data_IF_205474104709
#
_entry.id   IF_205474104709
#
_cell.length_a   1.000
_cell.length_b   1.000
_cell.length_c   1.000
_cell.angle_alpha   90.00
_cell.angle_beta   90.00
_cell.angle_gamma   90.00
#
_symmetry.space_group_name_H-M   'P 1'
#
loop_
_entity.id
_entity.type
_entity.pdbx_description
1 polymer ?
#
# COMPACT_ATOMS: atom_id res chain seq x y z
N UNK A 1 19.45 10.57 17.92
CA UNK A 1 17.56 10.94 18.26
C UNK A 1 17.70 12.64 17.41
N UNK A 2 16.31 12.98 17.11
CA UNK A 2 15.86 14.60 16.58
C UNK A 2 15.26 14.89 17.46
N UNK A 3 15.46 15.86 18.59
CA UNK A 3 14.54 16.30 19.77
C UNK A 3 13.68 17.18 19.20
N UNK A 4 12.76 16.84 19.42
CA UNK A 4 11.75 17.58 19.27
C UNK A 4 10.64 18.59 20.88
N UNK A 5 10.91 19.72 21.07
CA UNK A 5 10.27 20.12 22.25
C UNK A 5 8.64 20.67 22.08
N UNK A 6 7.58 20.05 22.41
CA UNK A 6 6.23 20.50 22.29
C UNK A 6 6.06 21.42 22.87
N UNK A 7 5.16 22.99 22.92
CA UNK A 7 4.62 23.53 23.32
C UNK A 7 2.88 23.53 23.40
N UNK A 8 3.08 23.59 24.89
CA UNK A 8 1.30 23.72 24.94
C UNK A 8 0.92 24.90 25.43
N UNK A 9 -0.47 25.04 24.96
CA UNK A 9 -0.80 26.68 25.66
C UNK A 9 -1.53 26.49 26.93
N UNK A 10 -1.67 25.09 27.41
CA UNK A 10 -2.22 25.07 28.84
C UNK A 10 -1.67 23.21 29.53
N UNK A 11 -1.55 23.54 30.56
CA UNK A 11 -0.49 22.31 31.44
C UNK A 11 -1.84 21.48 31.14
N UNK A 12 -3.38 21.17 30.79
CA UNK A 12 -3.82 20.11 30.97
C UNK A 12 -2.98 18.80 29.88
N UNK A 13 -2.96 19.12 28.50
CA UNK A 13 -2.89 17.95 28.25
C UNK A 13 -1.29 16.92 28.66
N UNK A 14 0.07 18.34 28.86
CA UNK A 14 0.62 17.58 29.23
C UNK A 14 0.65 16.73 30.18
N UNK A 15 -0.14 17.54 31.45
CA UNK A 15 -0.35 16.52 32.88
C UNK A 15 -1.17 14.81 32.26
N UNK A 16 -2.50 15.18 31.45
CA UNK A 16 -3.23 13.72 31.26
C UNK A 16 -1.99 13.07 30.00
N UNK A 17 -1.29 13.12 29.68
CA UNK A 17 -0.13 12.52 29.01
C UNK A 17 0.90 11.67 30.20
N UNK A 18 0.90 12.34 30.82
CA UNK A 18 2.04 12.22 31.84
C UNK A 18 1.21 10.66 33.26
N UNK A 19 0.03 11.32 33.36
CA UNK A 19 -0.89 10.01 33.74
C UNK A 19 -1.43 8.90 32.91
N UNK A 20 -1.75 8.96 31.94
CA UNK A 20 -1.56 7.85 30.66
C UNK A 20 -0.20 7.18 30.50
N UNK A 21 0.84 7.90 30.59
CA UNK A 21 2.23 7.21 31.12
C UNK A 21 2.50 6.50 31.70
N UNK A 22 1.89 6.81 32.67
CA UNK A 22 1.87 6.12 34.18
C UNK A 22 1.17 4.72 34.04
N UNK A 23 -0.31 5.07 33.77
CA UNK A 23 -1.40 3.71 33.78
C UNK A 23 -0.96 3.11 33.04
N UNK A 24 -0.30 3.37 31.96
CA UNK A 24 -0.13 1.91 30.79
C UNK A 24 1.73 1.21 31.21
N UNK A 25 2.27 1.89 32.14
CA UNK A 25 3.95 1.24 32.83
C UNK A 25 4.75 2.14 32.30
N UNK A 26 4.42 2.92 31.81
CA UNK A 26 5.70 3.96 31.04
C UNK A 26 6.29 4.27 31.92
N UNK A 27 8.03 4.42 32.25
CA UNK A 27 8.51 5.19 32.93
C UNK A 27 8.48 6.80 32.70
N UNK A 28 8.17 7.10 31.52
CA UNK A 28 7.74 8.52 31.09
C UNK A 28 6.89 8.60 30.14
N UNK A 29 6.72 10.09 30.36
CA UNK A 29 5.87 10.69 28.85
C UNK A 29 6.47 10.75 28.03
N UNK A 30 7.72 10.39 27.51
CA UNK A 30 8.91 11.17 26.08
C UNK A 30 8.54 9.12 25.96
N UNK A 31 8.97 8.39 26.63
CA UNK A 31 8.81 6.81 26.36
C UNK A 31 7.27 6.84 25.76
N UNK A 32 6.61 7.02 26.47
CA UNK A 32 5.06 6.73 26.01
C UNK A 32 5.26 7.53 24.67
N UNK A 33 5.49 8.84 24.48
CA UNK A 33 5.18 9.63 23.31
C UNK A 33 5.73 8.94 21.77
N UNK A 34 7.08 8.56 22.40
CA UNK A 34 7.85 7.72 21.41
C UNK A 34 7.60 7.03 20.58
N UNK A 35 6.80 5.93 21.69
CA UNK A 35 5.99 4.71 20.60
C UNK A 35 4.85 4.85 20.04
N UNK A 36 3.90 5.44 20.86
CA UNK A 36 2.61 5.96 20.03
C UNK A 36 2.89 6.87 18.92
N UNK A 37 3.86 7.68 18.64
CA UNK A 37 3.90 8.57 17.36
C UNK A 37 5.04 7.97 16.44
N UNK A 38 5.78 6.52 16.80
CA UNK A 38 6.19 5.62 15.93
C UNK A 38 5.07 4.54 15.66
N UNK A 39 4.04 4.36 16.14
CA UNK A 39 2.97 3.76 16.07
C UNK A 39 2.22 4.02 14.49
N UNK A 40 2.08 5.85 15.10
CA UNK A 40 1.06 6.09 14.52
C UNK A 40 1.76 6.76 13.11
N UNK A 41 3.03 6.93 12.86
CA UNK A 41 3.85 7.14 11.66
C UNK A 41 3.66 5.93 10.78
N UNK A 42 4.20 4.63 11.66
CA UNK A 42 3.77 3.28 10.94
C UNK A 42 2.59 3.03 10.43
N UNK A 43 1.39 3.07 11.08
CA UNK A 43 0.59 2.94 10.35
C UNK A 43 -0.18 3.99 9.30
N UNK A 44 0.32 5.53 9.36
CA UNK A 44 0.07 5.99 8.46
C UNK A 44 0.85 5.67 6.92
N UNK A 45 2.30 5.34 7.06
CA UNK A 45 3.29 4.83 6.08
C UNK A 45 2.69 3.65 5.76
N UNK A 46 2.04 2.30 6.27
CA UNK A 46 1.04 1.15 5.64
C UNK A 46 0.32 1.63 4.82
N UNK A 47 -0.51 2.72 5.01
CA UNK A 47 -2.17 2.90 4.75
C UNK A 47 -1.44 3.56 3.48
N UNK A 48 -0.76 4.55 3.42
CA UNK A 48 0.10 5.13 2.10
C UNK A 48 0.61 4.35 1.22
N UNK A 49 1.37 3.67 1.67
CA UNK A 49 2.31 2.20 0.80
C UNK A 49 0.81 1.30 0.34
N UNK A 50 0.15 0.65 1.11
CA UNK A 50 -1.45 -0.21 0.34
C UNK A 50 -2.17 0.80 -0.58
N UNK A 51 -2.33 2.45 -0.35
CA UNK A 51 -3.21 3.32 -1.29
C UNK A 51 -2.08 3.10 -2.58
N UNK A 52 -0.98 3.32 -2.57
CA UNK A 52 -0.04 3.31 -3.75
C UNK A 52 0.31 2.22 -4.86
N UNK A 53 0.27 1.03 -3.73
CA UNK A 53 0.64 0.08 -4.08
C UNK A 53 -1.18 -0.61 -5.34
N UNK A 54 -2.25 -0.18 -4.44
CA UNK A 54 -3.23 -0.29 -5.04
C UNK A 54 -3.67 0.27 -6.51
N UNK A 55 -3.18 1.56 -6.64
CA UNK A 55 -2.82 2.24 -7.87
C UNK A 55 -2.08 1.73 -8.64
N UNK A 56 -0.86 1.06 -8.46
CA UNK A 56 -0.02 0.58 -8.84
C UNK A 56 -0.59 -0.26 -9.61
N UNK A 57 -0.84 -1.00 -8.80
CA UNK A 57 -1.69 -2.55 -9.69
C UNK A 57 -3.36 -1.72 -10.60
N UNK A 58 -4.01 -1.17 -10.08
CA UNK A 58 -5.07 -0.31 -11.43
C UNK A 58 -4.26 0.20 -12.52
N UNK A 59 -3.09 0.83 -12.47
CA UNK A 59 -2.44 1.26 -13.83
C UNK A 59 -1.76 0.34 -14.56
N UNK A 60 -1.15 -1.02 -14.06
CA UNK A 60 -0.79 -2.00 -14.81
C UNK A 60 -1.70 -2.66 -15.24
N UNK A 61 -3.10 -2.60 -14.54
CA UNK A 61 -4.25 -3.56 -15.38
C UNK A 61 -4.58 -3.38 -16.62
N UNK A 62 -5.10 -1.41 -16.47
CA UNK A 62 -4.98 -0.86 -17.64
C UNK A 62 -4.09 -1.11 -18.60
N UNK A 63 -2.77 -1.15 -18.15
CA UNK A 63 -1.36 -0.97 -19.09
C UNK A 63 -2.08 -2.24 -19.93
N UNK A 64 -2.50 -3.93 -19.18
CA UNK A 64 -2.16 -4.86 -19.73
C UNK A 64 -3.77 -4.69 -20.42
N UNK A 65 -4.91 -4.08 -20.14
CA UNK A 65 -5.90 -4.68 -21.27
C UNK A 65 -6.19 -3.11 -22.40
N UNK A 66 -5.17 -2.19 -22.33
CA UNK A 66 -4.71 -1.86 -23.81
C UNK A 66 -3.96 -2.45 -24.39
N UNK A 67 -2.66 -3.24 -24.03
CA UNK A 67 -1.76 -4.09 -24.78
C UNK A 67 -2.46 -4.83 -25.50
N UNK A 68 -3.37 -5.86 -24.27
CA UNK A 68 -4.60 -6.76 -25.35
C UNK A 68 -5.19 -6.36 -26.50
N UNK A 69 -6.05 -5.10 -25.92
CA UNK A 69 -6.51 -4.95 -27.58
C UNK A 69 -5.86 -4.13 -28.64
N UNK A 70 -4.69 -3.41 -27.96
CA UNK A 70 -3.81 -3.40 -29.47
C UNK A 70 -3.61 -5.09 -30.24
N UNK A 71 -3.04 -5.94 -29.35
CA UNK A 71 -2.69 -7.07 -30.06
C UNK A 71 -4.01 -8.45 -30.94
N UNK A 72 -4.86 -7.63 -29.96
CA UNK A 72 -6.39 -8.00 -30.92
C UNK A 72 -6.48 -7.84 -32.08
N UNK A 73 -6.50 -6.31 -32.03
CA UNK A 73 -6.39 -5.01 -33.32
C UNK A 73 -5.41 -5.67 -34.77
N UNK A 74 -4.11 -5.71 -33.59
CA UNK A 74 -3.18 -6.46 -34.80
C UNK A 74 -3.27 -7.86 -35.41
N UNK A 75 -3.83 -8.93 -34.79
CA UNK A 75 -4.35 -10.09 -35.35
C UNK A 75 -5.41 -9.60 -36.33
N UNK A 76 -6.49 -9.04 -36.30
CA UNK A 76 -7.87 -8.55 -37.22
C UNK A 76 -6.91 -7.83 -38.34
N UNK A 77 -6.17 -7.36 -38.21
CA UNK A 77 -5.08 -6.34 -39.22
C UNK A 77 -4.74 -7.56 -40.05
N UNK A 78 -4.49 -8.63 -39.23
CA UNK A 78 -3.14 -9.81 -40.35
C UNK A 78 -2.10 -9.06 -40.10
N UNK A 79 -1.64 -8.39 -38.84
CA UNK A 79 -0.17 -7.55 -38.42
C UNK A 79 0.64 -8.29 -38.03
N UNK A 80 0.09 -9.41 -36.88
CA UNK A 80 0.59 -10.60 -36.06
C UNK A 80 -0.02 -11.97 -36.75
N UNK A 81 0.36 -12.89 -36.41
CA UNK A 81 -0.17 -14.19 -36.39
C UNK A 81 0.52 -14.94 -35.11
N UNK A 82 -0.46 -15.31 -34.15
CA UNK A 82 -0.47 -15.96 -33.19
C UNK A 82 -0.10 -17.22 -33.64
N UNK A 83 1.21 -17.22 -32.63
CA UNK A 83 1.65 -18.66 -32.38
C UNK A 83 0.85 -19.88 -32.39
N UNK A 84 1.27 -21.51 -33.28
CA UNK A 84 0.27 -22.03 -33.25
C UNK A 84 -0.14 -23.37 -31.74
N UNK A 85 1.09 -22.36 -30.83
CA UNK A 85 1.11 -23.68 -29.60
C UNK A 85 -0.01 -23.24 -28.68
N UNK A 86 -0.66 -21.60 -28.87
CA UNK A 86 -1.93 -21.13 -28.14
C UNK A 86 -3.07 -21.75 -28.74
N UNK A 87 -3.24 -22.81 -29.70
CA UNK A 87 -4.49 -23.15 -29.92
C UNK A 87 -4.45 -24.94 -29.51
N UNK A 88 -3.30 -25.44 -29.48
CA UNK A 88 -3.24 -27.49 -28.87
C UNK A 88 -3.56 -27.65 -27.90
N UNK A 89 -4.28 -26.49 -26.79
CA UNK A 89 -5.03 -27.04 -25.52
C UNK A 89 -6.50 -27.41 -25.71
N UNK A 90 -7.15 -27.91 -27.22
CA UNK A 90 -8.62 -27.80 -26.86
C UNK A 90 -9.12 -28.85 -27.78
N UNK A 91 -8.50 -30.33 -28.15
CA UNK A 91 -8.71 -31.53 -29.05
C UNK A 91 -8.16 -32.56 -28.42
N UNK A 92 -7.89 -33.39 -27.09
CA UNK A 92 -7.90 -34.60 -26.99
C UNK A 92 -8.61 -35.44 -26.07
N UNK A 93 -10.22 -34.80 -26.72
CA UNK A 93 -11.47 -35.78 -25.87
C UNK A 93 -12.14 -35.79 -27.50
N UNK A 94 -12.12 -37.14 -28.05
CA UNK A 94 -12.62 -37.35 -29.07
C UNK A 94 -12.53 -38.25 -30.39
N UNK A 95 -12.92 -39.66 -29.47
CA UNK A 95 -12.79 -41.20 -30.14
C UNK A 95 -11.41 -42.24 -29.92
#
# INVERSE_FOLDING_TARGET
MARVEIRFDEDRVPTELTKQAKEKGYQSREEYLNEILTEVASGEYQTETAALYRQALALNRRAMEKMFEALVLNIELGLIKLPPELFEGGDGAGK
#
